data_IF_883775421367
#
_entry.id   IF_883775421367
#
_cell.length_a   1.000
_cell.length_b   1.000
_cell.length_c   1.000
_cell.angle_alpha   90.00
_cell.angle_beta   90.00
_cell.angle_gamma   90.00
#
_symmetry.space_group_name_H-M   'P 1'
#
loop_
_entity.id
_entity.type
_entity.pdbx_description
1 polymer ?
#
# COMPACT_ATOMS: atom_id res chain seq x y z
N UNK A 1 -8.62 19.16 63.88
CA UNK A 1 -9.00 18.03 63.18
C UNK A 1 -10.11 17.87 62.87
N UNK A 2 -10.27 18.24 61.30
CA UNK A 2 -10.91 18.57 60.08
C UNK A 2 -10.27 17.57 58.63
N UNK A 3 -11.15 16.06 59.01
CA UNK A 3 -11.10 15.32 57.92
C UNK A 3 -11.85 14.36 57.91
N UNK A 4 -12.98 14.55 57.00
CA UNK A 4 -14.12 13.52 57.36
C UNK A 4 -14.50 13.65 55.74
N UNK A 5 -14.33 13.44 54.62
CA UNK A 5 -14.42 13.03 53.27
C UNK A 5 -15.81 12.81 52.61
N UNK A 6 -16.58 13.85 51.57
CA UNK A 6 -17.63 13.51 51.27
C UNK A 6 -17.60 12.64 50.14
N UNK A 7 -18.20 12.09 49.65
CA UNK A 7 -18.33 10.81 48.34
C UNK A 7 -18.45 11.60 47.17
N UNK A 8 -17.28 12.08 46.41
CA UNK A 8 -17.63 12.82 45.12
C UNK A 8 -17.88 11.73 44.36
N UNK A 9 -19.31 11.01 44.36
CA UNK A 9 -19.44 10.25 42.56
C UNK A 9 -19.16 10.82 41.44
N UNK A 10 -17.98 10.18 41.12
CA UNK A 10 -17.56 10.47 39.70
C UNK A 10 -18.26 10.44 38.59
N UNK A 11 -18.87 10.86 37.74
CA UNK A 11 -19.84 10.69 36.65
C UNK A 11 -18.53 10.48 35.64
N UNK A 12 -18.80 8.94 35.37
CA UNK A 12 -18.57 8.00 34.41
C UNK A 12 -18.54 8.58 32.43
N UNK A 13 -18.74 10.19 32.28
CA UNK A 13 -18.27 10.17 30.74
C UNK A 13 -17.81 9.01 29.77
N UNK A 14 -18.85 8.22 29.62
CA UNK A 14 -18.43 7.39 28.41
C UNK A 14 -17.89 8.64 26.70
N UNK A 15 -16.92 9.09 26.84
CA UNK A 15 -16.30 9.66 25.39
C UNK A 15 -15.91 8.20 24.52
N UNK A 16 -16.96 7.95 24.04
CA UNK A 16 -17.19 7.52 22.26
C UNK A 16 -16.21 8.16 21.58
N UNK A 17 -15.23 7.62 21.32
CA UNK A 17 -14.28 8.48 20.62
C UNK A 17 -14.96 7.94 19.12
N UNK A 18 -15.61 8.63 18.02
CA UNK A 18 -15.37 8.00 16.60
C UNK A 18 -14.16 8.06 15.95
N UNK A 19 -12.90 7.35 16.29
CA UNK A 19 -11.59 7.52 15.01
C UNK A 19 -12.52 7.14 13.48
N UNK A 20 -12.28 8.32 12.97
CA UNK A 20 -12.24 8.05 11.27
C UNK A 20 -10.95 8.01 10.84
N UNK A 21 -11.11 6.47 10.55
CA UNK A 21 -9.98 5.99 9.81
C UNK A 21 -10.08 6.00 8.24
N UNK A 22 -9.82 7.51 8.08
CA UNK A 22 -9.53 7.26 6.43
C UNK A 22 -9.05 6.37 5.56
N UNK A 23 -9.42 6.05 4.85
CA UNK A 23 -8.26 5.29 4.09
C UNK A 23 -7.65 6.08 3.28
N UNK A 24 -6.02 5.85 3.82
CA UNK A 24 -4.99 7.18 2.90
C UNK A 24 -4.39 5.79 1.92
N UNK A 25 -4.91 6.38 0.84
CA UNK A 25 -4.54 6.15 -0.43
C UNK A 25 -2.50 6.29 0.07
N UNK A 26 -1.87 5.39 -0.68
CA UNK A 26 -0.24 5.35 -0.16
C UNK A 26 0.50 6.95 -0.88
N UNK A 27 0.06 8.09 -0.70
CA UNK A 27 1.11 8.76 -1.57
C UNK A 27 2.20 9.09 -1.24
N UNK A 28 3.27 9.55 -2.05
CA UNK A 28 4.67 9.37 -2.30
C UNK A 28 5.21 10.20 -2.84
N UNK A 29 5.99 11.36 -2.32
CA UNK A 29 6.65 12.47 -3.16
C UNK A 29 7.80 11.81 -3.80
N UNK A 30 7.81 12.43 -5.62
CA UNK A 30 8.90 11.97 -6.00
C UNK A 30 9.91 12.73 -5.88
N UNK A 31 11.27 12.98 -6.96
CA UNK A 31 12.46 13.46 -7.29
C UNK A 31 12.34 14.95 -7.42
N UNK A 32 11.19 15.31 -8.23
CA UNK A 32 10.42 16.59 -7.73
C UNK A 32 10.11 17.61 -7.25
N UNK A 33 9.51 16.92 -6.27
CA UNK A 33 8.78 17.41 -5.13
C UNK A 33 7.84 17.00 -5.12
N UNK A 34 7.23 16.67 -6.04
CA UNK A 34 5.24 16.61 -6.48
C UNK A 34 5.25 15.52 -5.44
N UNK A 35 3.67 15.83 -5.16
CA UNK A 35 3.52 14.14 -4.31
C UNK A 35 2.17 13.71 -5.43
N UNK A 36 2.70 11.97 -5.66
CA UNK A 36 1.98 11.23 -6.66
C UNK A 36 1.13 10.45 -5.67
N UNK A 37 0.00 10.27 -6.04
CA UNK A 37 -1.07 9.25 -5.31
C UNK A 37 -1.23 8.23 -6.70
N UNK A 38 -2.09 7.08 -5.95
CA UNK A 38 -2.74 6.12 -6.89
C UNK A 38 -4.12 5.53 -5.80
N UNK A 39 -4.54 4.92 -6.60
CA UNK A 39 -5.74 3.69 -6.26
C UNK A 39 -5.07 2.68 -5.44
N UNK A 40 -4.08 2.39 -5.80
CA UNK A 40 -2.89 1.26 -5.22
C UNK A 40 -1.84 1.38 -4.13
N UNK A 41 -1.20 0.76 -3.79
CA UNK A 41 0.49 1.15 -3.39
C UNK A 41 1.15 2.22 -4.68
N UNK A 42 2.13 2.66 -4.17
CA UNK A 42 3.03 3.42 -5.15
C UNK A 42 4.49 3.12 -4.47
N UNK A 43 4.93 2.89 -5.42
CA UNK A 43 6.70 2.66 -5.31
C UNK A 43 8.17 3.87 -6.56
N UNK A 44 8.65 3.82 -5.88
CA UNK A 44 9.68 5.11 -6.29
C UNK A 44 10.82 4.32 -7.22
N UNK A 45 11.00 4.79 -8.48
CA UNK A 45 12.03 4.06 -9.18
C UNK A 45 13.55 4.29 -8.87
N UNK A 46 14.43 3.89 -9.67
CA UNK A 46 15.98 4.13 -9.39
C UNK A 46 16.27 5.62 -10.42
N UNK A 47 15.20 6.22 -11.07
CA UNK A 47 15.43 8.05 -11.01
C UNK A 47 14.85 8.78 -9.83
N UNK A 48 13.65 8.01 -9.22
CA UNK A 48 13.18 9.34 -8.10
C UNK A 48 11.93 8.81 -8.70
N UNK A 49 11.35 8.87 -9.51
CA UNK A 49 9.99 8.81 -9.91
C UNK A 49 8.97 7.72 -9.50
N UNK A 50 7.89 8.41 -9.25
CA UNK A 50 7.04 7.50 -8.52
C UNK A 50 6.00 7.03 -9.29
N UNK A 51 5.30 5.46 -8.99
CA UNK A 51 4.30 5.10 -9.73
C UNK A 51 3.39 4.63 -9.15
N UNK A 52 1.88 4.19 -9.44
CA UNK A 52 1.04 3.80 -8.25
C UNK A 52 0.76 2.81 -8.75
N UNK A 53 0.16 1.95 -8.17
CA UNK A 53 -0.94 0.82 -9.11
C UNK A 53 -2.50 1.29 -9.62
N UNK A 54 -2.48 1.36 -10.72
CA UNK A 54 -3.93 1.97 -11.06
C UNK A 54 -5.38 1.08 -10.36
N UNK A 55 -5.08 0.07 -9.93
CA UNK A 55 -5.84 -0.60 -9.54
C UNK A 55 -6.11 -0.65 -7.67
N UNK A 56 -6.91 -0.29 -7.61
CA UNK A 56 -7.58 -0.68 -5.90
C UNK A 56 -6.96 -1.47 -5.23
N UNK A 57 -5.70 -1.41 -4.07
CA UNK A 57 -5.26 -2.08 -2.74
C UNK A 57 -4.22 -3.44 -4.06
N UNK A 58 -4.40 -2.80 -5.33
CA UNK A 58 -2.93 -3.57 -6.49
C UNK A 58 -1.25 -2.94 -5.68
N UNK A 59 -0.68 -3.56 -6.10
CA UNK A 59 0.75 -3.18 -5.34
C UNK A 59 1.78 -2.88 -6.85
N UNK A 60 2.41 -1.90 -6.40
CA UNK A 60 3.56 -0.95 -7.01
C UNK A 60 4.90 -2.03 -6.73
N UNK A 61 5.66 -2.55 -7.46
CA UNK A 61 6.93 -3.34 -6.80
C UNK A 61 7.94 -2.90 -7.59
N UNK A 62 9.05 -2.15 -6.88
CA UNK A 62 10.67 -2.06 -7.67
C UNK A 62 11.82 -3.80 -8.02
N UNK A 63 11.45 -3.80 -9.43
CA UNK A 63 12.28 -4.71 -10.07
C UNK A 63 13.52 -4.69 -9.63
N UNK A 64 15.13 -5.07 -9.99
CA UNK A 64 16.17 -5.80 -9.67
C UNK A 64 16.77 -4.72 -10.71
N UNK A 65 16.72 -4.45 -11.89
CA UNK A 65 16.84 -2.92 -12.50
C UNK A 65 16.41 -1.46 -12.07
N UNK A 66 15.72 -1.41 -10.82
CA UNK A 66 15.48 -0.04 -10.47
C UNK A 66 13.90 0.39 -11.50
N UNK A 67 13.16 -0.66 -12.04
CA UNK A 67 12.24 0.04 -12.36
C UNK A 67 10.70 -0.21 -11.82
N UNK A 68 10.04 0.29 -12.06
CA UNK A 68 8.37 0.53 -11.23
C UNK A 68 7.42 -0.69 -12.15
N UNK A 69 7.30 -1.80 -11.59
CA UNK A 69 5.91 -2.20 -12.27
C UNK A 69 4.78 -2.41 -11.29
N UNK A 70 3.54 -2.34 -12.00
CA UNK A 70 2.52 -2.51 -11.04
C UNK A 70 1.50 -3.85 -11.29
N UNK A 71 0.66 -4.15 -10.46
CA UNK A 71 -0.39 -4.99 -10.96
C UNK A 71 -1.80 -5.34 -10.36
N UNK A 72 -2.41 -5.83 -10.09
CA UNK A 72 -3.74 -5.71 -9.59
C UNK A 72 -4.01 -6.19 -8.23
N UNK A 73 -3.51 -7.19 -7.76
CA UNK A 73 -2.43 -7.41 -6.32
C UNK A 73 -1.22 -7.45 -5.78
N UNK A 74 -1.21 -8.04 -4.49
CA UNK A 74 0.24 -8.12 -4.53
C UNK A 74 1.25 -8.91 -5.24
N UNK A 75 2.48 -8.12 -5.24
CA UNK A 75 3.56 -9.01 -6.54
C UNK A 75 5.10 -9.36 -5.71
N UNK A 76 5.47 -10.17 -6.50
CA UNK A 76 6.94 -10.72 -6.21
C UNK A 76 7.56 -11.10 -7.62
N UNK A 77 8.94 -11.07 -6.83
CA UNK A 77 9.80 -11.60 -8.09
C UNK A 77 10.11 -12.94 -8.39
N UNK A 78 10.33 -13.57 -9.23
CA UNK A 78 10.93 -15.18 -9.46
C UNK A 78 12.12 -15.03 -8.91
N UNK A 79 12.75 -16.27 -9.29
CA UNK A 79 14.29 -16.91 -9.24
C UNK A 79 14.83 -16.53 -10.40
N UNK A 80 14.26 -16.07 -11.43
CA UNK A 80 14.53 -15.83 -13.12
C UNK A 80 14.23 -14.24 -12.82
N UNK A 81 13.91 -13.32 -11.83
CA UNK A 81 14.08 -11.75 -11.64
C UNK A 81 12.72 -11.40 -12.49
N UNK A 82 11.84 -12.24 -12.82
CA UNK A 82 10.43 -12.06 -12.82
C UNK A 82 9.96 -11.15 -12.15
N UNK A 83 8.57 -10.15 -13.07
CA UNK A 83 7.73 -10.44 -11.36
C UNK A 83 6.35 -9.91 -12.02
N UNK A 84 5.54 -11.07 -10.60
CA UNK A 84 5.08 -11.75 -10.98
C UNK A 84 3.38 -11.16 -9.89
N UNK A 85 2.06 -10.83 -10.00
CA UNK A 85 1.18 -10.41 -9.59
C UNK A 85 -0.23 -11.24 -9.67
N UNK A 86 -0.81 -11.12 -8.30
CA UNK A 86 -1.85 -11.96 -8.41
C UNK A 86 -2.76 -11.32 -9.66
N UNK A 87 -3.70 -11.90 -10.36
CA UNK A 87 -5.03 -11.83 -11.06
C UNK A 87 -6.27 -11.05 -10.16
N UNK A 88 -5.99 -11.29 -8.83
CA UNK A 88 -7.12 -10.98 -8.18
C UNK A 88 -6.81 -9.48 -7.54
N UNK A 89 -8.06 -8.24 -7.01
CA UNK A 89 -7.79 -7.20 -7.09
C UNK A 89 -7.32 -7.72 -5.92
N UNK A 90 -5.89 -7.00 -5.20
CA UNK A 90 -6.01 -6.92 -3.61
C UNK A 90 -5.41 -7.92 -3.25
N UNK A 91 -5.27 -9.34 -4.44
CA UNK A 91 -5.14 -10.42 -4.19
C UNK A 91 -3.63 -10.87 -3.61
N UNK A 92 -2.98 -12.25 -2.91
CA UNK A 92 -2.07 -12.04 -2.17
C UNK A 92 -0.84 -12.67 -2.68
N UNK A 93 0.14 -12.48 -2.72
CA UNK A 93 1.26 -13.40 -3.84
C UNK A 93 2.72 -13.66 -3.06
N UNK A 94 3.16 -14.65 -2.95
CA UNK A 94 4.02 -15.74 -2.32
C UNK A 94 5.22 -15.89 -3.02
N UNK A 95 6.23 -16.46 -2.66
CA UNK A 95 7.33 -17.30 -3.32
C UNK A 95 7.69 -18.59 -2.26
N UNK A 96 7.23 -19.55 -3.14
CA UNK A 96 7.58 -20.73 -2.36
C UNK A 96 9.30 -20.90 -1.96
N UNK A 97 9.27 -22.41 -1.46
CA UNK A 97 10.69 -22.65 -1.06
C UNK A 97 11.48 -23.13 -2.44
N UNK A 98 11.08 -23.32 -3.43
CA UNK A 98 11.39 -23.32 -4.54
C UNK A 98 11.48 -21.99 -5.83
N UNK A 99 10.89 -20.94 -5.13
CA UNK A 99 11.72 -19.81 -5.68
C UNK A 99 10.61 -19.28 -6.81
N UNK A 100 9.60 -20.40 -6.81
CA UNK A 100 8.00 -20.71 -7.74
C UNK A 100 7.50 -19.57 -6.86
N UNK A 101 6.52 -18.06 -7.56
CA UNK A 101 5.70 -17.33 -7.11
C UNK A 101 4.19 -17.87 -6.96
N UNK A 102 3.49 -17.89 -5.88
CA UNK A 102 1.88 -18.61 -5.80
C UNK A 102 1.29 -17.39 -5.62
N UNK A 103 -0.02 -16.87 -6.25
CA UNK A 103 -0.63 -16.06 -6.08
C UNK A 103 -2.29 -16.64 -6.10
N UNK A 104 -2.70 -15.67 -5.04
CA UNK A 104 -4.39 -16.01 -4.97
C UNK A 104 -5.03 -16.06 -6.54
N UNK A 105 -6.21 -16.87 -6.93
CA UNK A 105 -6.13 -16.98 -8.50
C UNK A 105 -5.50 -16.59 -9.22
N UNK A 106 -4.22 -16.94 -9.37
CA UNK A 106 -2.97 -16.96 -10.72
C UNK A 106 -2.26 -15.96 -10.38
N UNK A 107 -1.86 -16.02 -11.32
CA UNK A 107 -0.65 -15.04 -11.78
C UNK A 107 -0.38 -14.57 -13.09
N UNK A 108 -0.05 -13.05 -13.03
CA UNK A 108 -0.01 -12.35 -14.20
C UNK A 108 1.15 -11.69 -14.33
N UNK A 109 1.78 -11.64 -15.34
CA UNK A 109 2.97 -10.25 -15.66
C UNK A 109 2.99 -9.23 -15.09
N UNK A 110 3.83 -8.47 -14.11
CA UNK A 110 3.70 -7.37 -13.64
C UNK A 110 3.97 -6.27 -14.95
N UNK A 111 3.43 -5.15 -15.19
CA UNK A 111 3.86 -3.84 -16.29
C UNK A 111 3.78 -2.43 -15.87
N UNK A 112 4.01 -1.90 -16.50
CA UNK A 112 4.18 -0.72 -16.31
C UNK A 112 2.91 -0.01 -16.92
N UNK A 113 2.32 -0.84 -17.90
CA UNK A 113 1.23 -0.19 -18.34
C UNK A 113 -0.35 -0.68 -16.88
N UNK A 114 0.31 -1.33 -16.01
CA UNK A 114 -0.93 -0.94 -15.00
C UNK A 114 -0.33 -0.35 -13.66
N UNK A 115 0.35 0.96 -14.61
CA UNK A 115 0.98 1.88 -13.24
C UNK A 115 0.34 3.20 -13.91
N UNK A 116 -0.40 4.08 -12.97
CA UNK A 116 -0.63 5.48 -13.05
C UNK A 116 0.26 6.40 -12.32
N UNK A 117 0.26 7.66 -12.58
CA UNK A 117 1.14 8.62 -11.73
C UNK A 117 0.06 9.91 -11.74
N UNK A 118 -0.56 10.45 -10.61
CA UNK A 118 -1.62 11.38 -10.75
C UNK A 118 -0.89 12.01 -9.52
N UNK A 119 -0.83 13.45 -9.76
CA UNK A 119 -0.02 14.64 -9.29
C UNK A 119 -1.33 14.63 -8.31
N UNK A 120 -1.19 15.05 -6.91
CA UNK A 120 -2.34 15.29 -5.49
C UNK A 120 -2.41 16.90 -6.44
N UNK A 121 -3.54 16.74 -6.61
CA UNK A 121 -3.71 18.65 -6.67
C UNK A 121 -4.41 19.04 -5.56
N UNK A 122 -3.91 19.98 -4.92
CA UNK A 122 -4.31 20.90 -3.51
C UNK A 122 -5.78 21.35 -3.89
#
# INVERSE_FOLDING_TARGET
>A
MRSGLNKVAVPLFLALGLMASGVQADCLKDAEGDVICGKGSCARDSSGQVFCSAFKDGEAIRDRMGEVLCGKGQCRIDQNMQTWCSTTQGGGAERNDQGKIMCLEGCEPASKAMCEQTVATH
#
